data_IF_473613074931
#
_entry.id   IF_473613074931
#
_cell.length_a   1.000
_cell.length_b   1.000
_cell.length_c   1.000
_cell.angle_alpha   90.00
_cell.angle_beta   90.00
_cell.angle_gamma   90.00
#
_symmetry.space_group_name_H-M   'P 1'
#
loop_
_entity.id
_entity.type
_entity.pdbx_description
1 polymer ?
#
# COMPACT_ATOMS: atom_id res chain seq x y z
N UNK A 1 20.09 -32.46 -8.81
CA UNK A 1 19.58 -31.80 -8.35
C UNK A 1 19.29 -30.44 -9.16
N UNK A 2 17.88 -30.55 -9.30
CA UNK A 2 17.12 -29.57 -10.02
C UNK A 2 17.34 -28.17 -9.03
N UNK A 3 17.93 -27.16 -10.04
CA UNK A 3 18.30 -25.67 -8.80
C UNK A 3 16.77 -25.14 -8.33
N UNK A 4 16.42 -24.69 -7.28
CA UNK A 4 15.13 -24.05 -7.15
C UNK A 4 15.08 -22.78 -7.50
N UNK A 5 13.88 -23.09 -8.76
CA UNK A 5 13.72 -21.29 -9.32
C UNK A 5 13.67 -20.58 -8.22
N UNK A 6 13.97 -19.20 -8.44
CA UNK A 6 13.95 -18.45 -7.81
C UNK A 6 12.11 -17.50 -7.82
N UNK A 7 11.78 -17.78 -6.23
CA UNK A 7 10.50 -17.18 -6.19
C UNK A 7 10.38 -15.64 -6.73
N UNK A 8 9.29 -15.76 -7.20
CA UNK A 8 8.68 -14.08 -7.71
C UNK A 8 8.09 -13.70 -6.26
N UNK A 9 8.86 -12.13 -5.86
CA UNK A 9 8.92 -11.37 -4.93
C UNK A 9 7.67 -10.18 -5.25
N UNK A 10 6.21 -10.29 -4.95
CA UNK A 10 5.21 -9.23 -5.01
C UNK A 10 5.17 -8.22 -4.07
N UNK A 11 5.16 -7.01 -3.89
CA UNK A 11 5.11 -6.02 -2.64
C UNK A 11 3.39 -6.40 -2.54
N UNK A 12 2.93 -5.85 -1.73
CA UNK A 12 1.51 -5.58 -1.22
C UNK A 12 1.34 -4.09 -0.70
N UNK A 13 1.08 -3.38 -0.85
CA UNK A 13 0.90 -1.67 -0.61
C UNK A 13 -0.38 -2.04 1.23
N UNK A 14 0.02 -1.25 2.07
CA UNK A 14 -0.68 -1.87 3.25
C UNK A 14 -2.12 -0.78 3.14
N UNK A 15 -3.02 -1.99 3.72
CA UNK A 15 -4.13 -0.61 3.68
C UNK A 15 -4.08 -0.33 5.10
N UNK A 16 -4.49 1.07 5.73
CA UNK A 16 -4.17 1.83 6.67
C UNK A 16 -5.35 2.28 7.59
N UNK A 17 -5.74 1.74 8.80
CA UNK A 17 -6.72 1.55 9.63
C UNK A 17 -6.49 3.14 10.76
N UNK A 18 -6.89 4.17 10.51
CA UNK A 18 -6.67 5.43 11.87
C UNK A 18 -7.30 5.00 13.44
N UNK A 19 -7.04 5.44 14.06
CA UNK A 19 -7.30 5.01 15.49
C UNK A 19 -8.80 5.61 15.60
N UNK A 20 -9.89 5.45 15.83
CA UNK A 20 -11.17 4.69 16.16
C UNK A 20 -11.62 5.97 17.52
N UNK A 21 -12.16 6.94 17.80
CA UNK A 21 -12.88 8.31 18.45
C UNK A 21 -13.59 7.08 19.80
N UNK A 22 -12.72 7.49 21.06
CA UNK A 22 -13.21 6.84 21.86
C UNK A 22 -13.18 5.22 22.25
N UNK A 23 -11.92 4.46 21.06
CA UNK A 23 -11.43 3.12 21.01
C UNK A 23 -10.69 3.00 21.88
N UNK A 24 -10.21 1.59 22.25
CA UNK A 24 -9.48 1.48 23.72
C UNK A 24 -8.82 0.04 22.62
N UNK A 25 -7.26 -0.08 23.14
CA UNK A 25 -6.36 -1.31 22.95
C UNK A 25 -5.91 -1.08 21.25
N UNK A 26 -6.25 -1.92 20.68
CA UNK A 26 -5.83 -1.90 18.97
C UNK A 26 -6.21 -1.03 18.41
N UNK A 27 -7.56 -0.48 18.84
CA UNK A 27 -8.78 0.38 18.21
C UNK A 27 -8.06 1.86 18.15
N UNK A 28 -7.45 1.97 19.63
CA UNK A 28 -6.54 3.00 19.73
C UNK A 28 -5.36 3.41 18.58
N UNK A 29 -5.16 2.41 17.91
CA UNK A 29 -3.50 2.57 17.16
C UNK A 29 -3.70 2.57 15.86
N UNK A 30 -3.20 3.03 15.08
CA UNK A 30 -2.84 3.04 13.62
C UNK A 30 -2.60 1.60 13.23
N UNK A 31 -3.07 0.84 12.32
CA UNK A 31 -3.12 -0.50 11.95
C UNK A 31 -2.66 -0.22 10.26
N UNK A 32 -1.28 -0.92 10.14
CA UNK A 32 -1.33 -1.04 8.79
C UNK A 32 -1.54 -3.16 8.43
N UNK A 33 -2.21 -3.17 7.35
CA UNK A 33 -3.15 -4.56 6.93
C UNK A 33 -2.77 -4.88 6.06
N UNK A 34 -2.73 -6.04 5.52
CA UNK A 34 -2.87 -6.77 4.41
C UNK A 34 -4.62 -7.52 4.50
N UNK A 35 -4.92 -7.42 3.47
CA UNK A 35 -6.41 -8.09 3.21
C UNK A 35 -6.06 -9.71 2.78
N UNK A 36 -6.42 -10.26 4.18
CA UNK A 36 -6.48 -12.26 3.66
C UNK A 36 -6.44 -12.76 1.88
N UNK A 37 -8.01 -12.57 1.95
CA UNK A 37 -8.23 -12.81 0.57
C UNK A 37 -7.05 -12.64 -0.70
N UNK A 38 -6.52 -11.24 -0.17
CA UNK A 38 -5.59 -10.93 -1.93
C UNK A 38 -4.06 -11.93 -1.31
N UNK A 39 -3.90 -11.69 -0.28
CA UNK A 39 -3.02 -12.08 -0.09
C UNK A 39 -2.70 -13.44 -0.29
N UNK A 40 -3.82 -14.43 -0.25
CA UNK A 40 -3.43 -15.78 -0.11
C UNK A 40 -4.21 -15.86 -1.86
N UNK A 41 -4.66 -15.14 -2.72
CA UNK A 41 -4.87 -15.14 -3.99
C UNK A 41 -3.52 -14.93 -4.77
N UNK A 42 -2.74 -14.37 -4.43
CA UNK A 42 -1.48 -14.07 -4.80
C UNK A 42 -0.64 -15.41 -4.22
N UNK A 43 -0.55 -15.61 -2.93
CA UNK A 43 0.39 -16.44 -2.78
C UNK A 43 0.11 -18.20 -3.50
N UNK A 44 -1.21 -17.90 -4.10
CA UNK A 44 -1.89 -19.47 -4.75
C UNK A 44 -1.44 -19.41 -5.67
N UNK A 45 -0.16 -18.28 -6.27
CA UNK A 45 0.31 -18.23 -7.75
C UNK A 45 1.71 -18.57 -7.99
N UNK A 46 2.58 -18.99 -6.60
CA UNK A 46 3.87 -19.76 -6.10
C UNK A 46 4.53 -18.29 -6.15
N UNK A 47 3.87 -16.95 -5.95
CA UNK A 47 4.35 -15.56 -5.47
C UNK A 47 4.86 -15.87 -3.84
N UNK A 48 5.98 -15.12 -3.77
CA UNK A 48 5.90 -14.42 -1.91
C UNK A 48 5.36 -13.26 -2.13
N UNK A 49 4.72 -12.94 -0.82
CA UNK A 49 4.18 -11.83 -0.96
C UNK A 49 4.75 -11.04 0.05
N UNK A 50 4.85 -9.49 0.31
CA UNK A 50 5.36 -9.17 0.90
C UNK A 50 4.77 -8.11 1.29
N UNK A 51 3.69 -7.74 2.43
CA UNK A 51 3.52 -6.31 2.88
C UNK A 51 4.67 -5.03 2.73
N UNK A 52 4.54 -4.00 2.19
CA UNK A 52 5.48 -2.86 2.53
C UNK A 52 4.96 -2.04 3.45
N UNK A 53 5.58 -1.69 4.95
CA UNK A 53 4.67 -1.21 5.41
C UNK A 53 4.72 0.92 5.00
N UNK A 54 3.52 1.10 5.44
CA UNK A 54 3.50 2.79 5.08
C UNK A 54 4.85 3.42 5.77
N UNK A 55 5.69 4.40 5.05
CA UNK A 55 6.40 5.50 5.79
C UNK A 55 6.25 7.08 6.07
N UNK A 56 4.57 7.06 6.08
CA UNK A 56 4.07 8.09 5.92
C UNK A 56 3.11 8.14 7.31
N UNK A 57 3.51 9.34 7.94
CA UNK A 57 2.98 9.69 9.24
C UNK A 57 2.06 10.88 8.86
N UNK A 58 0.78 10.77 9.41
CA UNK A 58 -0.10 11.92 9.00
C UNK A 58 0.16 13.19 8.15
N UNK A 59 0.65 11.81 7.17
CA UNK A 59 0.89 13.07 5.90
C UNK A 59 2.20 12.99 5.20
N UNK A 60 3.09 12.84 6.22
CA UNK A 60 4.51 13.70 6.12
C UNK A 60 5.45 12.09 5.78
N UNK A 61 5.93 12.23 4.80
CA UNK A 61 7.07 11.04 4.76
C UNK A 61 7.67 10.83 6.45
N UNK A 62 8.17 10.06 7.10
CA UNK A 62 9.10 9.70 7.68
C UNK A 62 10.94 9.27 7.29
N UNK A 63 11.43 10.45 8.22
CA UNK A 63 12.93 10.60 8.10
C UNK A 63 13.11 8.93 8.45
N UNK A 64 13.82 8.21 6.99
CA UNK A 64 14.41 6.75 7.30
C UNK A 64 15.57 6.53 6.56
N UNK A 65 16.37 5.68 6.64
CA UNK A 65 17.51 5.17 5.83
C UNK A 65 16.81 4.59 4.79
N UNK A 66 15.87 3.94 5.35
CA UNK A 66 14.98 2.66 4.50
C UNK A 66 13.82 3.68 3.91
N UNK A 67 13.86 3.51 2.27
CA UNK A 67 12.46 3.95 1.64
C UNK A 67 11.86 3.12 1.19
N UNK A 68 11.00 3.42 0.72
CA UNK A 68 10.35 2.85 -0.23
C UNK A 68 11.02 2.55 -2.11
N UNK A 69 11.83 3.55 -2.25
CA UNK A 69 12.96 2.67 -3.43
C UNK A 69 13.48 1.46 -3.07
N UNK A 70 14.04 1.28 -1.80
CA UNK A 70 14.62 0.15 -1.73
C UNK A 70 13.74 -1.19 -1.58
N UNK A 71 12.42 -0.65 -1.40
CA UNK A 71 11.59 -2.12 -1.75
C UNK A 71 11.30 -2.10 -3.19
N UNK A 72 11.10 -1.28 -3.91
CA UNK A 72 10.85 -1.22 -5.50
C UNK A 72 12.32 -2.30 -6.40
N UNK A 73 13.15 -1.79 -5.61
CA UNK A 73 14.94 -2.36 -5.73
C UNK A 73 14.65 -3.87 -5.72
N UNK A 74 14.11 -4.04 -4.56
CA UNK A 74 14.36 -5.58 -3.90
C UNK A 74 13.06 -6.67 -4.39
N UNK A 75 12.08 -6.25 -4.70
CA UNK A 75 10.67 -6.14 -5.12
C UNK A 75 10.83 -6.55 -6.47
N UNK A 76 9.76 -7.74 -7.29
CA UNK A 76 9.64 -7.62 -8.93
C UNK A 76 8.49 -7.19 -9.05
N UNK A 77 7.59 -6.80 -8.37
CA UNK A 77 6.53 -5.86 -8.61
C UNK A 77 5.48 -5.81 -7.70
N UNK A 78 4.34 -5.22 -7.76
CA UNK A 78 3.67 -4.24 -6.66
C UNK A 78 1.62 -4.43 -7.03
N UNK A 79 1.18 -4.77 -5.81
CA UNK A 79 0.05 -4.64 -5.74
C UNK A 79 -0.46 -3.64 -4.81
N UNK A 80 -1.37 -3.14 -5.32
CA UNK A 80 -2.31 -2.11 -4.47
C UNK A 80 -3.30 -2.58 -4.37
N UNK A 81 -3.52 -2.59 -2.63
CA UNK A 81 -4.95 -2.90 -2.41
C UNK A 81 -6.04 -2.01 -2.36
N UNK A 82 -7.69 -2.52 -2.46
CA UNK A 82 -8.71 -1.72 -2.16
C UNK A 82 -8.58 -1.54 -0.94
N UNK A 83 -9.68 -0.82 -0.82
CA UNK A 83 -10.06 0.00 0.68
C UNK A 83 -10.98 1.37 0.59
N UNK A 84 -10.63 2.20 1.78
CA UNK A 84 -11.18 3.25 1.40
C UNK A 84 -10.68 4.60 0.08
N UNK A 85 -11.38 4.94 -0.44
CA UNK A 85 -11.18 5.60 -1.95
C UNK A 85 -10.02 7.13 -1.88
N UNK A 86 -9.64 6.96 -2.44
CA UNK A 86 -8.57 8.19 -2.84
C UNK A 86 -9.22 9.55 -2.49
N UNK A 87 -8.75 10.38 -1.62
CA UNK A 87 -9.24 11.52 -1.61
C UNK A 87 -9.26 12.48 -2.80
N UNK A 88 -10.64 12.82 -3.35
CA UNK A 88 -10.49 13.73 -4.45
C UNK A 88 -9.64 15.35 -4.30
N UNK A 89 -9.14 15.28 -3.06
CA UNK A 89 -7.90 16.35 -3.13
C UNK A 89 -6.35 16.03 -4.09
N UNK A 90 -6.30 14.66 -4.23
CA UNK A 90 -5.44 14.16 -4.61
C UNK A 90 -5.26 14.57 -6.00
N UNK A 91 -6.21 14.88 -6.89
CA UNK A 91 -6.96 15.18 -8.32
C UNK A 91 -7.06 16.76 -8.28
N UNK A 92 -7.00 17.56 -7.27
CA UNK A 92 -7.89 18.55 -7.50
C UNK A 92 -9.41 19.14 -7.53
N UNK A 93 -9.79 18.10 -6.82
CA UNK A 93 -11.30 18.69 -6.05
C UNK A 93 -11.75 18.71 -4.72
N UNK A 94 -12.34 18.86 -4.39
CA UNK A 94 -12.95 18.81 -3.39
C UNK A 94 -14.04 17.98 -3.37
N UNK A 95 -14.48 17.18 -1.97
CA UNK A 95 -15.21 16.20 -1.87
C UNK A 95 -16.79 16.63 -1.75
N UNK A 96 -17.69 16.45 -2.46
CA UNK A 96 -19.20 16.73 -2.48
C UNK A 96 -19.87 15.97 -0.86
N UNK A 97 -18.93 15.28 -0.25
CA UNK A 97 -19.79 14.73 0.96
C UNK A 97 -18.69 15.12 1.75
N UNK A 98 -18.58 14.81 3.64
CA UNK A 98 -17.51 14.70 4.27
C UNK A 98 -17.30 12.98 4.31
N UNK A 99 -18.12 12.20 4.03
CA UNK A 99 -17.67 10.50 4.03
C UNK A 99 -16.83 9.99 2.43
N UNK A 100 -17.21 11.06 1.60
CA UNK A 100 -16.08 11.11 0.70
C UNK A 100 -14.78 11.70 -0.01
N UNK A 101 -14.36 12.10 1.52
CA UNK A 101 -13.07 12.70 1.74
C UNK A 101 -12.00 12.01 1.67
N UNK A 102 -12.14 10.53 1.48
CA UNK A 102 -10.90 9.76 1.34
C UNK A 102 -9.86 9.18 2.42
N UNK A 103 -8.71 9.07 2.32
CA UNK A 103 -7.52 8.82 3.04
C UNK A 103 -6.63 9.12 2.57
N UNK A 104 -6.07 11.20 2.90
CA UNK A 104 -5.10 11.51 1.93
C UNK A 104 -3.91 11.29 2.93
N UNK A 105 -3.74 10.34 4.25
CA UNK A 105 -2.06 9.68 4.56
C UNK A 105 -2.11 8.31 3.79
N UNK A 106 -2.87 7.53 3.50
CA UNK A 106 -3.02 6.51 2.26
C UNK A 106 -2.74 7.00 1.06
N UNK A 107 -2.69 7.92 0.79
CA UNK A 107 -2.60 8.56 -0.80
C UNK A 107 -1.17 9.01 -1.16
N UNK A 108 -0.21 9.66 0.31
CA UNK A 108 1.01 10.26 0.33
C UNK A 108 1.74 8.80 -0.12
N UNK A 109 0.92 8.04 0.61
CA UNK A 109 2.11 6.75 0.85
C UNK A 109 2.14 5.55 -0.47
N UNK A 110 0.52 6.07 -0.75
CA UNK A 110 0.79 4.94 -2.24
C UNK A 110 1.00 5.63 -3.65
N UNK A 111 1.13 7.03 -3.23
CA UNK A 111 1.65 7.40 -4.71
C UNK A 111 3.14 7.30 -4.58
N UNK A 112 3.64 7.46 -3.32
CA UNK A 112 5.31 7.41 -2.99
C UNK A 112 5.70 6.36 -3.87
N UNK A 113 5.07 5.13 -3.15
CA UNK A 113 5.30 3.72 -3.42
C UNK A 113 4.84 3.25 -5.50
N UNK A 114 3.94 4.28 -5.62
CA UNK A 114 3.96 3.69 -6.96
C UNK A 114 4.72 4.43 -7.90
N UNK A 115 4.94 5.53 -7.65
CA UNK A 115 6.23 6.61 -8.61
C UNK A 115 7.51 5.61 -8.26
N UNK A 116 7.83 5.08 -7.28
CA UNK A 116 8.92 4.08 -6.95
C UNK A 116 9.08 2.77 -7.71
N UNK A 117 8.17 2.15 -7.84
CA UNK A 117 8.14 0.97 -8.41
C UNK A 117 8.37 0.85 -9.69
N UNK A 118 7.42 2.50 -10.25
CA UNK A 118 7.49 3.11 -11.97
C UNK A 118 8.97 3.12 -12.56
N UNK A 119 9.57 4.12 -11.87
CA UNK A 119 11.03 4.35 -11.82
C UNK A 119 11.98 2.97 -11.58
N UNK A 120 11.69 2.07 -11.09
CA UNK A 120 12.51 1.05 -11.08
C UNK A 120 12.32 -0.39 -12.02
N UNK A 121 11.12 0.71 -13.09
CA UNK A 121 10.70 -0.29 -14.17
C UNK A 121 9.68 -1.60 -13.35
N UNK A 122 9.34 -1.60 -12.94
CA UNK A 122 8.62 -2.87 -11.85
C UNK A 122 7.13 -2.81 -12.37
N UNK A 123 6.38 -4.08 -12.97
CA UNK A 123 5.03 -3.79 -13.11
C UNK A 123 4.04 -3.42 -11.94
N UNK A 124 2.98 -2.89 -11.73
CA UNK A 124 2.19 -2.84 -10.95
C UNK A 124 0.36 -3.15 -12.05
N UNK A 125 -0.09 -3.59 -10.60
CA UNK A 125 -1.54 -4.06 -10.26
C UNK A 125 -2.44 -3.62 -9.26
N UNK A 126 -3.23 -2.47 -10.15
CA UNK A 126 -4.47 -1.78 -8.95
C UNK A 126 -5.50 -2.56 -8.96
N UNK A 127 -5.77 -2.87 -7.62
CA UNK A 127 -7.09 -3.74 -7.48
C UNK A 127 -8.19 -2.21 -6.64
N UNK A 128 -9.52 -1.93 -7.55
CA UNK A 128 -10.62 -1.32 -6.72
C UNK A 128 -9.97 0.00 -6.33
N UNK A 129 -10.00 0.56 -5.46
CA UNK A 129 -9.17 1.97 -4.83
C UNK A 129 -7.74 2.14 -5.85
N UNK A 130 -7.11 0.95 -5.91
CA UNK A 130 -5.65 0.59 -6.55
C UNK A 130 -5.68 1.11 -7.64
N UNK A 131 -6.88 1.40 -8.47
CA UNK A 131 -6.66 1.69 -9.85
C UNK A 131 -7.21 3.20 -9.96
N UNK A 132 -7.60 4.01 -9.18
CA UNK A 132 -8.20 5.62 -8.68
C UNK A 132 -6.43 6.24 -9.21
#
# INVERSE_FOLDING_TARGET
>A
MTARRKAIRIGLSARIFHPEPGGTGIRSKTLQVLEQSVAQWLAARDVMVLMIPSVVQDGELMRSNIRLRDYAEYLDGLVLQGGADVSPRAYGEEPLQPEWSGDPVRDAYELELFHEFLEARRPVLGICRGMQ
#
